data_IF_763257437223
#
_entry.id   IF_763257437223
#
_cell.length_a   1.000
_cell.length_b   1.000
_cell.length_c   1.000
_cell.angle_alpha   90.00
_cell.angle_beta   90.00
_cell.angle_gamma   90.00
#
_symmetry.space_group_name_H-M   'P 1'
#
loop_
_entity.id
_entity.type
_entity.pdbx_description
1 polymer ?
#
# COMPACT_ATOMS: atom_id res chain seq x y z
N UNK A 1 -6.46 19.49 -71.60
CA UNK A 1 -6.06 20.67 -71.29
C UNK A 1 -5.12 20.59 -69.80
N UNK A 2 -4.08 21.79 -69.33
CA UNK A 2 -3.39 21.58 -68.24
C UNK A 2 -3.33 22.54 -67.53
N UNK A 3 -2.45 23.03 -66.50
CA UNK A 3 -1.03 23.30 -66.12
C UNK A 3 -0.94 23.44 -64.46
N UNK A 4 0.12 23.61 -64.54
CA UNK A 4 1.77 23.03 -64.54
C UNK A 4 2.40 23.33 -63.14
N UNK A 5 3.37 22.30 -63.03
CA UNK A 5 4.87 22.56 -63.16
C UNK A 5 5.36 22.76 -61.94
N UNK A 6 6.22 22.45 -60.75
CA UNK A 6 7.92 22.53 -61.26
C UNK A 6 8.25 23.09 -59.84
N UNK A 7 9.26 22.30 -58.81
CA UNK A 7 10.86 22.60 -59.32
C UNK A 7 11.53 21.67 -58.37
N UNK A 8 12.27 21.09 -58.65
CA UNK A 8 13.50 20.27 -57.77
C UNK A 8 14.59 21.36 -57.48
N UNK A 9 15.06 21.26 -56.26
CA UNK A 9 16.61 21.42 -56.31
C UNK A 9 16.69 20.74 -55.01
N UNK A 10 17.78 19.54 -55.28
CA UNK A 10 18.97 19.49 -54.26
C UNK A 10 20.03 20.28 -53.73
N UNK A 11 20.88 20.11 -52.88
CA UNK A 11 22.31 20.32 -52.86
C UNK A 11 22.52 21.41 -51.43
N UNK A 12 23.71 21.27 -51.06
CA UNK A 12 24.74 20.56 -50.63
C UNK A 12 25.16 20.75 -48.75
N UNK A 13 25.91 19.60 -49.20
CA UNK A 13 26.98 19.44 -48.09
C UNK A 13 28.32 20.91 -47.28
N UNK A 14 28.68 20.72 -46.08
CA UNK A 14 29.89 21.19 -45.54
C UNK A 14 30.06 21.87 -45.05
N UNK A 15 30.90 22.29 -43.64
CA UNK A 15 31.47 21.43 -42.91
C UNK A 15 32.12 22.41 -41.74
N UNK A 16 32.31 22.06 -40.63
CA UNK A 16 33.66 22.04 -39.62
C UNK A 16 34.09 23.86 -39.32
N UNK A 17 34.33 23.72 -38.22
CA UNK A 17 34.94 24.87 -37.85
C UNK A 17 35.13 24.88 -36.43
N UNK A 18 36.01 24.39 -35.47
CA UNK A 18 36.21 25.07 -33.93
C UNK A 18 36.92 26.39 -33.74
N UNK A 19 36.11 26.70 -32.57
CA UNK A 19 37.20 27.46 -31.58
C UNK A 19 36.75 27.95 -30.39
N UNK A 20 36.36 27.66 -28.89
CA UNK A 20 37.11 28.40 -27.96
C UNK A 20 36.78 30.10 -27.34
N UNK A 21 36.14 29.96 -26.21
CA UNK A 21 35.89 31.26 -25.59
C UNK A 21 34.30 30.80 -24.38
N UNK A 22 34.74 30.37 -23.39
CA UNK A 22 35.71 30.61 -22.80
C UNK A 22 34.79 31.86 -21.64
N UNK A 23 33.86 31.01 -19.96
CA UNK A 23 33.64 31.65 -19.34
C UNK A 23 33.43 30.99 -18.06
N UNK A 24 34.57 31.16 -17.29
CA UNK A 24 34.25 29.86 -15.97
C UNK A 24 33.46 31.01 -14.92
N UNK A 25 32.37 30.57 -14.58
CA UNK A 25 32.26 30.76 -12.97
C UNK A 25 31.96 29.89 -11.96
N UNK A 26 33.18 29.63 -11.46
CA UNK A 26 33.60 29.08 -9.94
C UNK A 26 32.18 29.19 -9.06
N UNK A 27 31.85 28.14 -8.32
CA UNK A 27 31.08 28.18 -7.40
C UNK A 27 31.89 27.65 -6.00
N UNK A 28 31.32 29.27 -5.33
CA UNK A 28 32.36 28.44 -3.77
C UNK A 28 32.13 27.51 -2.55
N UNK A 29 32.97 26.92 -2.81
CA UNK A 29 32.98 25.88 -1.71
C UNK A 29 32.67 25.94 -0.40
N UNK A 30 31.59 25.75 -0.07
CA UNK A 30 31.36 25.47 1.76
C UNK A 30 32.11 24.63 2.50
N UNK A 31 32.83 24.80 2.91
CA UNK A 31 33.82 23.78 4.06
C UNK A 31 32.47 23.51 5.35
N UNK A 32 32.33 22.04 5.22
CA UNK A 32 31.26 21.37 6.72
C UNK A 32 32.75 20.94 7.57
N UNK A 33 32.83 22.22 8.65
CA UNK A 33 33.47 20.97 9.61
C UNK A 33 33.05 19.31 9.98
N UNK A 34 34.19 18.37 10.38
CA UNK A 34 33.29 17.30 10.35
C UNK A 34 33.27 17.00 11.76
N UNK A 35 32.07 16.90 12.71
CA UNK A 35 31.36 16.51 13.98
C UNK A 35 31.84 15.42 14.00
N UNK A 36 33.09 14.72 14.80
CA UNK A 36 33.24 14.05 15.98
C UNK A 36 32.36 13.15 16.63
N UNK A 37 31.46 12.04 16.24
CA UNK A 37 30.53 11.02 16.91
C UNK A 37 31.42 10.81 18.23
N UNK A 38 30.89 11.38 19.53
CA UNK A 38 31.38 10.74 20.82
C UNK A 38 30.61 9.25 20.96
N UNK A 39 31.10 8.38 21.07
CA UNK A 39 30.19 7.04 21.48
C UNK A 39 30.20 7.23 23.01
N UNK A 40 28.92 7.93 23.26
CA UNK A 40 28.42 7.01 24.48
C UNK A 40 27.87 5.92 25.01
N UNK A 41 28.41 5.29 25.56
CA UNK A 41 27.63 3.74 26.14
C UNK A 41 26.42 3.77 27.08
N UNK A 42 25.83 2.81 26.35
CA UNK A 42 24.04 2.34 26.78
C UNK A 42 24.62 1.93 27.94
N UNK A 43 23.81 2.82 29.38
CA UNK A 43 23.35 2.35 30.60
C UNK A 43 22.87 0.62 30.61
N UNK A 44 23.81 -0.71 30.90
CA UNK A 44 22.95 -1.57 31.67
C UNK A 44 22.21 -1.25 32.60
N UNK A 45 20.84 -1.48 32.50
CA UNK A 45 20.25 -1.74 33.70
C UNK A 45 20.19 -3.11 34.16
N UNK A 46 20.76 -3.09 34.97
CA UNK A 46 20.41 -4.10 36.18
C UNK A 46 19.54 -3.92 37.47
N UNK A 47 18.22 -5.16 37.13
CA UNK A 47 17.40 -4.92 38.05
C UNK A 47 16.34 -6.36 37.83
N UNK A 48 16.69 -7.22 39.31
CA UNK A 48 15.98 -8.77 38.89
C UNK A 48 14.35 -7.85 39.29
N UNK A 49 13.32 -9.32 39.34
CA UNK A 49 12.08 -9.59 39.30
C UNK A 49 11.62 -8.88 40.21
N UNK A 50 10.97 -7.93 40.56
CA UNK A 50 10.09 -7.36 41.64
C UNK A 50 8.82 -8.30 41.54
N UNK A 51 7.76 -9.20 42.50
CA UNK A 51 6.39 -9.78 42.17
C UNK A 51 5.59 -9.18 42.98
N UNK A 52 4.79 -8.30 42.69
CA UNK A 52 3.78 -7.37 42.67
C UNK A 52 2.14 -8.19 42.50
N UNK A 53 1.07 -8.37 43.47
CA UNK A 53 0.35 -9.38 42.76
C UNK A 53 -1.20 -8.48 42.26
N UNK A 54 -1.49 -9.37 41.30
CA UNK A 54 -2.60 -8.68 40.72
C UNK A 54 -4.02 -7.49 40.96
N UNK A 55 -3.81 -7.06 40.19
CA UNK A 55 -6.00 -6.56 39.95
C UNK A 55 -5.87 -6.40 38.37
N UNK A 56 -6.90 -7.11 38.32
CA UNK A 56 -7.75 -6.90 36.77
C UNK A 56 -8.23 -5.49 36.92
N UNK A 57 -9.05 -4.76 35.75
CA UNK A 57 -9.66 -5.28 35.27
C UNK A 57 -9.65 -4.21 33.31
N UNK A 58 -10.44 -5.18 32.31
CA UNK A 58 -10.73 -4.68 30.99
C UNK A 58 -9.98 -4.96 30.52
N UNK A 59 -11.58 -5.88 29.40
CA UNK A 59 -11.24 -6.79 28.13
C UNK A 59 -10.44 -6.40 27.33
N UNK A 60 -9.01 -6.56 26.56
CA UNK A 60 -8.73 -5.82 25.01
C UNK A 60 -9.44 -6.90 24.41
N UNK A 61 -9.91 -6.00 23.66
CA UNK A 61 -10.85 -6.55 22.31
C UNK A 61 -9.92 -6.60 21.34
N UNK A 62 -8.97 -8.09 21.22
CA UNK A 62 -7.92 -8.68 20.07
C UNK A 62 -9.22 -9.61 19.74
N UNK A 63 -10.11 -8.92 18.50
CA UNK A 63 -11.39 -9.66 17.72
C UNK A 63 -10.70 -10.15 16.93
N UNK A 64 -9.83 -11.19 16.59
CA UNK A 64 -9.79 -11.43 15.75
C UNK A 64 -11.35 -11.99 15.36
N UNK A 65 -12.22 -11.11 14.10
CA UNK A 65 -13.27 -11.44 14.01
C UNK A 65 -14.04 -12.60 12.94
N UNK A 66 -14.07 -13.31 13.60
CA UNK A 66 -14.45 -15.05 13.14
C UNK A 66 -15.72 -14.21 12.81
N UNK A 67 -16.17 -14.18 11.52
CA UNK A 67 -17.84 -14.17 11.36
C UNK A 67 -18.76 -15.63 12.16
N UNK A 68 -19.57 -15.10 12.80
CA UNK A 68 -19.99 -16.39 12.95
C UNK A 68 -21.50 -16.83 11.92
N UNK A 69 -20.99 -17.70 11.14
CA UNK A 69 -22.11 -18.06 9.73
C UNK A 69 -21.57 -18.17 8.56
N UNK A 70 -20.31 -18.44 8.47
CA UNK A 70 -19.92 -18.58 7.19
C UNK A 70 -19.83 -20.60 7.23
N UNK A 71 -20.91 -21.10 6.70
CA UNK A 71 -20.53 -22.52 6.29
C UNK A 71 -19.62 -22.96 5.39
N UNK A 72 -18.06 -23.23 5.51
CA UNK A 72 -16.79 -23.82 4.46
C UNK A 72 -16.56 -22.70 3.36
N UNK A 73 -15.62 -21.89 3.41
CA UNK A 73 -14.67 -21.21 2.65
C UNK A 73 -15.13 -21.36 1.22
N UNK A 74 -16.37 -20.51 0.73
CA UNK A 74 -16.85 -20.53 -0.29
C UNK A 74 -15.64 -20.15 -1.61
N UNK A 75 -15.21 -20.79 -1.82
CA UNK A 75 -14.10 -20.66 -3.62
C UNK A 75 -14.73 -19.70 -4.37
N UNK A 76 -14.14 -18.27 -4.39
CA UNK A 76 -14.01 -17.43 -4.85
C UNK A 76 -14.08 -17.46 -6.59
N UNK A 77 -14.25 -17.69 -7.37
CA UNK A 77 -14.00 -17.92 -8.80
C UNK A 77 -13.47 -17.04 -9.44
N UNK A 78 -13.83 -16.02 -9.44
CA UNK A 78 -13.61 -14.33 -9.55
C UNK A 78 -12.95 -12.99 -8.99
N UNK A 79 -12.09 -12.39 -8.79
CA UNK A 79 -12.11 -11.19 -7.98
C UNK A 79 -11.88 -10.56 -8.63
N UNK A 80 -13.36 -9.63 -8.31
CA UNK A 80 -13.53 -8.46 -8.93
C UNK A 80 -13.61 -6.89 -8.49
N UNK A 81 -12.57 -6.46 -9.08
CA UNK A 81 -11.78 -5.34 -8.39
C UNK A 81 -11.51 -4.32 -8.80
N UNK A 82 -12.08 -2.89 -8.10
CA UNK A 82 -11.94 -1.82 -8.57
C UNK A 82 -10.94 -0.94 -7.18
N UNK A 83 -9.96 0.38 -8.35
CA UNK A 83 -9.57 1.41 -7.44
C UNK A 83 -10.34 2.56 -7.99
N UNK A 84 -10.42 3.52 -7.04
CA UNK A 84 -10.87 5.02 -6.90
C UNK A 84 -9.49 6.14 -7.01
N UNK A 85 -9.37 6.58 -7.90
CA UNK A 85 -8.64 7.83 -7.91
C UNK A 85 -8.79 9.33 -7.35
N UNK A 86 -8.85 9.56 -6.58
CA UNK A 86 -9.31 11.15 -6.41
C UNK A 86 -8.56 12.19 -5.74
N UNK A 87 -8.63 13.60 -5.70
CA UNK A 87 -8.07 14.73 -5.09
C UNK A 87 -8.58 14.34 -3.51
N UNK A 88 -8.02 15.37 -2.67
CA UNK A 88 -8.92 15.38 -1.24
C UNK A 88 -8.50 16.69 -0.78
N UNK A 89 -9.51 17.23 -0.71
CA UNK A 89 -9.95 18.16 0.15
C UNK A 89 -9.60 18.56 2.13
N UNK A 90 -8.75 19.40 2.02
CA UNK A 90 -8.69 19.33 3.72
C UNK A 90 -9.60 19.87 4.57
N UNK A 91 -10.46 19.03 5.40
CA UNK A 91 -11.25 19.25 6.24
C UNK A 91 -12.65 18.98 5.58
N UNK A 92 -12.89 19.23 4.40
CA UNK A 92 -13.93 19.15 3.58
C UNK A 92 -14.61 17.49 3.46
N UNK A 93 -14.86 17.20 4.34
CA UNK A 93 -15.07 15.93 4.78
C UNK A 93 -16.25 15.51 3.58
N UNK A 94 -17.54 16.05 3.74
CA UNK A 94 -18.92 15.52 3.14
C UNK A 94 -18.42 15.51 1.49
N UNK A 95 -17.27 17.13 1.00
CA UNK A 95 -17.37 17.16 -0.73
C UNK A 95 -15.99 15.82 -0.85
N UNK A 96 -14.82 15.15 -0.06
CA UNK A 96 -14.89 14.01 -0.07
C UNK A 96 -15.52 13.03 -0.19
N UNK A 97 -16.56 12.63 0.16
CA UNK A 97 -17.25 11.55 0.73
C UNK A 97 -17.95 11.55 -0.76
N UNK A 98 -18.42 12.49 -1.01
CA UNK A 98 -19.20 12.51 -2.14
C UNK A 98 -18.59 12.17 -3.22
N UNK A 99 -17.27 12.42 -4.07
CA UNK A 99 -16.30 12.58 -4.60
C UNK A 99 -16.36 11.09 -4.93
N UNK A 100 -15.98 10.32 -3.73
CA UNK A 100 -15.98 8.37 -4.18
C UNK A 100 -17.33 7.85 -4.37
N UNK A 101 -18.32 8.66 -3.85
CA UNK A 101 -20.01 8.09 -3.55
C UNK A 101 -20.12 7.27 -5.30
N UNK A 102 -19.92 8.53 -5.95
CA UNK A 102 -20.17 8.39 -7.37
C UNK A 102 -19.59 7.07 -7.93
N UNK A 103 -18.17 7.55 -8.05
CA UNK A 103 -17.40 6.20 -8.33
C UNK A 103 -17.54 5.21 -8.04
N UNK A 104 -17.89 4.35 -6.95
CA UNK A 104 -18.67 3.53 -6.08
C UNK A 104 -19.74 3.22 -6.86
N UNK A 105 -20.75 4.10 -6.70
CA UNK A 105 -21.82 3.45 -7.45
C UNK A 105 -21.82 2.84 -8.86
N UNK A 106 -20.76 3.60 -9.77
CA UNK A 106 -20.63 3.34 -11.09
C UNK A 106 -19.79 1.89 -10.98
N UNK A 107 -18.66 1.65 -10.51
CA UNK A 107 -18.43 0.58 -10.45
C UNK A 107 -18.46 -0.52 -9.97
N UNK A 108 -19.49 -0.34 -8.91
CA UNK A 108 -20.21 -1.42 -8.50
C UNK A 108 -21.77 -1.69 -9.64
N UNK A 109 -22.41 -1.21 -9.92
CA UNK A 109 -23.25 -1.13 -11.45
C UNK A 109 -22.25 -2.24 -12.30
N UNK A 110 -21.24 -1.82 -12.96
CA UNK A 110 -20.52 -2.54 -13.66
C UNK A 110 -19.40 -3.78 -13.13
N UNK A 111 -20.24 -4.18 -11.63
CA UNK A 111 -19.97 -5.56 -11.23
C UNK A 111 -18.85 -5.75 -10.57
N UNK A 112 -18.19 -4.67 -10.02
CA UNK A 112 -17.10 -4.24 -9.26
C UNK A 112 -17.39 -4.93 -7.59
N UNK A 113 -16.92 -5.43 -6.78
CA UNK A 113 -16.98 -6.12 -5.38
C UNK A 113 -16.11 -5.74 -4.58
N UNK A 114 -14.90 -5.24 -4.95
CA UNK A 114 -13.69 -4.88 -3.96
C UNK A 114 -13.27 -3.88 -4.51
N UNK A 115 -13.57 -2.44 -3.54
CA UNK A 115 -13.27 -0.99 -4.52
C UNK A 115 -12.49 -0.63 -3.06
N UNK A 116 -10.97 -0.46 -3.58
CA UNK A 116 -10.28 0.22 -2.94
C UNK A 116 -9.99 1.53 -3.39
N UNK A 117 -10.21 2.50 -2.07
CA UNK A 117 -10.24 4.19 -2.05
C UNK A 117 -8.98 4.44 -1.74
N UNK A 118 -8.12 5.45 -1.70
CA UNK A 118 -7.28 6.51 -1.40
C UNK A 118 -6.79 6.46 0.03
N UNK A 119 -5.75 6.57 0.81
CA UNK A 119 -5.63 6.83 2.47
C UNK A 119 -5.80 8.12 2.60
N UNK A 120 -6.37 8.51 3.67
CA UNK A 120 -6.47 9.41 4.33
C UNK A 120 -7.72 10.58 3.52
N UNK A 121 -8.30 9.78 2.49
CA UNK A 121 -9.15 11.31 1.58
C UNK A 121 -10.23 11.65 2.04
N UNK A 122 -11.04 11.16 3.48
CA UNK A 122 -12.10 11.90 3.80
C UNK A 122 -11.66 12.80 4.49
N UNK A 123 -10.34 12.51 5.66
CA UNK A 123 -10.16 14.42 5.84
C UNK A 123 -9.18 15.16 5.00
N UNK A 124 -8.77 14.84 3.82
CA UNK A 124 -7.65 15.53 3.29
C UNK A 124 -6.17 15.04 4.01
N UNK A 125 -4.94 15.22 2.91
CA UNK A 125 -3.58 14.47 4.00
C UNK A 125 -2.97 15.67 3.87
N UNK A 126 -3.92 16.66 5.28
CA UNK A 126 -2.84 17.29 5.97
C UNK A 126 -2.59 17.14 7.36
N UNK A 127 -1.27 16.51 7.52
CA UNK A 127 -0.81 16.32 8.98
C UNK A 127 -0.78 17.21 10.24
N UNK A 128 -0.82 18.48 9.56
CA UNK A 128 -0.76 19.49 10.57
C UNK A 128 -1.83 19.78 11.16
N UNK A 129 -3.30 19.13 10.51
CA UNK A 129 -4.82 19.58 11.65
C UNK A 129 -4.98 17.74 11.92
N UNK A 130 -4.34 17.10 11.24
CA UNK A 130 -4.73 15.56 11.50
C UNK A 130 -5.39 15.32 12.47
N UNK A 131 -4.86 15.84 13.55
CA UNK A 131 -5.58 15.80 14.77
C UNK A 131 -6.87 15.60 15.64
N UNK A 132 -7.07 17.16 15.08
CA UNK A 132 -8.49 17.78 14.85
C UNK A 132 -9.82 16.99 14.19
N UNK A 133 -9.01 16.26 12.95
CA UNK A 133 -9.76 15.92 11.95
C UNK A 133 -9.85 14.09 12.10
N UNK A 134 -9.04 13.38 13.30
CA UNK A 134 -9.10 12.23 13.19
C UNK A 134 -10.88 11.89 14.25
N UNK A 135 -10.79 10.96 14.23
CA UNK A 135 -12.47 10.06 13.95
C UNK A 135 -12.70 8.92 14.81
N UNK A 136 -13.39 8.74 16.07
CA UNK A 136 -13.41 7.55 16.22
C UNK A 136 -14.26 6.26 15.27
N UNK A 137 -14.14 5.10 15.69
CA UNK A 137 -14.86 4.22 14.61
C UNK A 137 -15.52 3.13 15.79
N UNK A 138 -17.27 3.00 15.60
CA UNK A 138 -17.79 3.99 14.62
C UNK A 138 -17.34 5.94 14.74
N UNK A 139 -17.77 6.41 13.36
CA UNK A 139 -18.11 7.18 13.29
C UNK A 139 -18.20 7.89 11.99
N UNK A 140 -17.82 9.04 11.35
CA UNK A 140 -18.87 9.92 10.33
C UNK A 140 -18.50 8.78 9.10
N UNK A 141 -17.28 8.88 9.02
CA UNK A 141 -16.47 8.09 7.56
C UNK A 141 -16.64 6.74 7.64
N UNK A 142 -16.91 5.79 8.40
CA UNK A 142 -16.96 4.43 8.67
C UNK A 142 -18.76 4.57 8.72
N UNK A 143 -19.46 4.91 9.09
CA UNK A 143 -20.90 4.85 8.78
C UNK A 143 -21.90 5.57 7.98
N UNK A 144 -20.83 6.95 6.75
CA UNK A 144 -20.88 6.57 5.19
C UNK A 144 -20.80 5.92 4.18
N UNK A 145 -19.11 5.29 4.48
CA UNK A 145 -18.96 4.41 4.01
C UNK A 145 -19.57 3.14 3.65
N UNK A 146 -19.76 2.58 5.23
CA UNK A 146 -20.97 0.96 5.75
C UNK A 146 -22.22 1.44 5.23
N UNK A 147 -22.55 2.32 4.82
CA UNK A 147 -24.50 2.61 4.22
C UNK A 147 -24.17 2.87 2.44
N UNK A 148 -22.87 3.30 2.28
CA UNK A 148 -22.40 2.89 0.97
C UNK A 148 -22.53 1.45 0.32
N UNK A 149 -21.47 1.03 1.29
CA UNK A 149 -21.13 -0.81 1.06
C UNK A 149 -22.54 -1.63 1.20
N UNK A 150 -23.69 -1.19 1.51
CA UNK A 150 -24.77 -1.67 1.96
C UNK A 150 -25.40 -1.36 1.05
N UNK A 151 -25.66 -0.04 0.28
CA UNK A 151 -26.26 0.23 -1.00
C UNK A 151 -25.97 -0.53 -2.30
N UNK A 152 -24.40 -1.05 -2.48
CA UNK A 152 -24.04 -1.08 -3.82
C UNK A 152 -23.95 -2.64 -3.29
N UNK A 153 -23.97 -3.79 -2.12
CA UNK A 153 -23.35 -4.99 -2.09
C UNK A 153 -21.53 -5.01 -2.60
N UNK A 154 -21.24 -3.98 -2.20
CA UNK A 154 -19.78 -4.12 -1.92
C UNK A 154 -19.12 -3.97 -0.84
N UNK A 155 -18.10 -4.15 -0.83
CA UNK A 155 -16.66 -4.09 -0.10
C UNK A 155 -15.91 -3.10 -0.18
N UNK A 156 -15.37 -1.82 0.59
CA UNK A 156 -14.98 -0.68 0.52
C UNK A 156 -13.56 -0.77 1.40
N UNK A 157 -12.36 -1.02 1.00
CA UNK A 157 -10.90 -0.60 1.28
C UNK A 157 -10.12 1.06 1.54
N UNK A 158 -10.25 1.23 2.85
CA UNK A 158 -9.45 2.64 2.78
C UNK A 158 -8.58 2.77 3.92
N UNK A 159 -8.27 3.81 3.99
CA UNK A 159 -7.10 4.35 5.16
C UNK A 159 -7.59 5.73 6.31
N UNK A 160 -8.10 5.92 7.54
CA UNK A 160 -8.48 7.05 7.57
C UNK A 160 -7.26 7.58 9.20
N UNK A 161 -7.68 8.78 9.27
CA UNK A 161 -7.26 9.23 10.47
C UNK A 161 -8.08 8.96 11.91
N UNK A 162 -7.89 7.73 12.30
CA UNK A 162 -8.62 7.05 13.99
C UNK A 162 -8.46 7.81 15.06
N UNK A 163 -8.85 8.27 15.97
CA UNK A 163 -8.80 8.16 17.57
C UNK A 163 -9.70 7.35 18.37
N UNK A 164 -8.79 6.41 18.80
CA UNK A 164 -8.98 5.13 20.34
C UNK A 164 -9.58 6.19 21.34
N UNK A 165 -9.86 5.31 21.93
CA UNK A 165 -10.76 5.64 23.21
C UNK A 165 -9.87 6.52 24.17
N UNK A 166 -8.37 6.41 24.34
CA UNK A 166 -7.72 7.22 24.86
C UNK A 166 -6.97 8.51 24.21
N UNK A 167 -7.50 8.41 23.69
CA UNK A 167 -7.10 9.73 22.17
C UNK A 167 -5.77 9.73 21.71
N UNK A 168 -5.92 8.35 21.38
CA UNK A 168 -4.51 8.36 20.87
C UNK A 168 -4.66 8.18 19.14
N UNK A 169 -3.66 8.88 18.23
CA UNK A 169 -4.36 8.90 16.67
C UNK A 169 -3.86 7.71 15.98
N UNK A 170 -4.03 7.41 14.69
CA UNK A 170 -3.72 6.13 14.18
C UNK A 170 -3.79 6.29 12.61
N UNK A 171 -2.82 6.23 11.79
CA UNK A 171 -3.10 6.06 10.07
C UNK A 171 -3.83 4.95 10.86
N UNK A 172 -4.88 4.52 10.09
CA UNK A 172 -6.08 3.11 10.10
C UNK A 172 -6.46 2.64 8.81
N UNK A 173 -6.15 1.50 8.33
CA UNK A 173 -7.08 1.07 7.32
C UNK A 173 -8.29 0.38 7.90
N UNK A 174 -9.30 0.95 7.08
CA UNK A 174 -10.90 0.68 7.51
C UNK A 174 -11.20 -0.29 6.03
N UNK A 175 -11.63 -1.02 6.79
CA UNK A 175 -12.38 -2.26 6.17
C UNK A 175 -13.84 -2.01 6.38
N UNK A 176 -15.04 -2.01 5.37
CA UNK A 176 -16.29 -2.22 5.59
C UNK A 176 -17.11 -2.75 4.29
N UNK A 177 -18.30 -3.58 4.87
CA UNK A 177 -19.21 -4.56 3.54
C UNK A 177 -20.44 -3.79 3.93
N UNK A 178 -21.56 -4.19 3.28
CA UNK A 178 -22.83 -4.92 3.45
C UNK A 178 -23.76 -4.85 5.05
N UNK A 179 -22.33 -5.46 5.46
CA UNK A 179 -23.27 -5.37 7.09
C UNK A 179 -22.43 -4.33 7.92
N UNK A 180 -21.87 -3.01 7.55
CA UNK A 180 -20.68 -2.45 8.31
C UNK A 180 -19.68 -2.62 8.15
N UNK A 181 -18.86 -2.48 9.74
CA UNK A 181 -17.73 -2.84 9.81
C UNK A 181 -17.28 -3.62 9.59
N UNK A 182 -16.10 -4.02 8.74
CA UNK A 182 -15.38 -5.76 8.66
C UNK A 182 -14.43 -5.66 9.42
N UNK A 183 -13.21 -4.80 9.44
CA UNK A 183 -12.47 -4.46 10.53
C UNK A 183 -11.44 -2.98 10.33
N UNK A 184 -10.82 -2.87 11.41
CA UNK A 184 -10.19 -1.71 11.54
C UNK A 184 -8.46 -2.14 12.02
N UNK A 185 -7.30 -2.01 11.32
CA UNK A 185 -6.10 -1.97 11.77
C UNK A 185 -5.51 -0.78 11.67
N UNK A 186 -3.95 -0.94 12.22
CA UNK A 186 -3.29 0.17 12.36
C UNK A 186 -2.11 0.22 11.37
N UNK A 187 -1.84 1.27 10.67
CA UNK A 187 -0.72 1.36 9.84
C UNK A 187 1.00 1.01 11.05
N UNK A 188 1.79 0.49 10.65
CA UNK A 188 2.89 -0.03 11.50
C UNK A 188 4.17 1.14 11.00
N UNK A 189 4.39 0.88 9.44
CA UNK A 189 5.39 1.84 9.23
C UNK A 189 5.03 3.35 8.89
N UNK A 190 5.26 4.18 9.11
CA UNK A 190 4.76 5.90 9.31
C UNK A 190 5.88 6.23 8.48
N UNK A 191 4.98 7.02 7.47
CA UNK A 191 6.02 8.03 6.55
C UNK A 191 6.59 9.22 7.02
N UNK A 192 7.53 9.03 7.25
CA UNK A 192 8.29 10.60 7.29
C UNK A 192 8.03 11.53 8.28
N UNK A 193 7.14 12.86 7.97
CA UNK A 193 6.10 13.72 9.30
C UNK A 193 4.74 12.87 10.13
N UNK A 194 4.32 11.40 8.93
CA UNK A 194 3.62 10.94 9.85
C UNK A 194 4.24 10.54 11.40
N UNK A 195 5.11 10.14 11.70
CA UNK A 195 5.59 9.52 13.08
C UNK A 195 5.28 10.60 14.32
N UNK A 196 5.28 12.27 13.90
CA UNK A 196 4.68 13.31 14.74
C UNK A 196 3.14 13.52 14.82
N UNK A 197 2.58 12.44 14.75
CA UNK A 197 0.84 12.36 14.59
C UNK A 197 0.42 11.59 14.43
N UNK A 198 0.78 10.40 14.00
CA UNK A 198 0.37 9.02 14.44
C UNK A 198 0.96 8.13 14.95
N UNK A 199 0.38 7.34 15.80
CA UNK A 199 1.30 6.41 16.97
C UNK A 199 1.44 5.06 15.27
N UNK A 200 2.36 4.16 15.27
CA UNK A 200 2.35 2.97 14.73
C UNK A 200 1.67 1.77 15.54
N UNK A 201 0.94 1.44 14.95
CA UNK A 201 0.69 0.02 15.10
C UNK A 201 0.94 -1.25 15.17
N UNK A 202 0.52 -2.23 16.37
CA UNK A 202 1.18 -3.07 16.79
C UNK A 202 1.88 -4.32 15.63
N UNK A 203 0.76 -4.56 14.91
CA UNK A 203 1.14 -5.42 13.69
C UNK A 203 1.07 -4.34 12.14
N UNK A 204 1.80 -5.31 11.57
CA UNK A 204 1.77 -4.53 10.09
C UNK A 204 1.14 -5.21 9.26
N UNK A 205 0.22 -4.80 8.47
CA UNK A 205 -0.71 -4.82 7.86
C UNK A 205 -2.22 -5.74 8.21
N UNK A 206 -3.09 -5.86 7.07
CA UNK A 206 -4.17 -6.23 7.79
C UNK A 206 -4.68 -7.14 7.06
N UNK A 207 -5.42 -8.47 7.45
CA UNK A 207 -5.98 -9.39 6.66
C UNK A 207 -7.65 -9.74 6.66
N UNK A 208 -8.21 -9.69 5.72
CA UNK A 208 -9.70 -10.04 6.03
C UNK A 208 -10.36 -11.31 4.74
N UNK A 209 -11.34 -11.74 5.76
CA UNK A 209 -12.21 -12.78 5.03
C UNK A 209 -13.20 -11.83 4.43
N UNK A 210 -13.84 -12.19 3.17
CA UNK A 210 -15.22 -11.84 2.33
C UNK A 210 -15.82 -12.68 1.88
N UNK A 211 -16.52 -12.44 1.20
CA UNK A 211 -17.53 -13.19 0.05
C UNK A 211 -16.85 -13.03 -1.38
N UNK A 212 -16.02 -12.27 -1.33
CA UNK A 212 -15.12 -11.95 -2.31
C UNK A 212 -13.74 -12.14 -2.62
N UNK A 213 -13.11 -12.89 -1.53
CA UNK A 213 -11.86 -13.51 -1.27
C UNK A 213 -11.45 -13.21 -0.65
N UNK A 214 -10.21 -13.57 0.21
CA UNK A 214 -9.22 -12.53 1.28
C UNK A 214 -8.73 -11.63 0.73
N UNK A 215 -8.78 -10.64 1.41
CA UNK A 215 -8.25 -9.73 1.44
C UNK A 215 -6.78 -8.74 2.44
N UNK A 216 -5.54 -8.82 1.92
CA UNK A 216 -4.64 -8.43 2.91
C UNK A 216 -4.42 -6.52 2.56
N UNK A 217 -4.53 -6.00 3.16
CA UNK A 217 -4.30 -4.39 3.60
C UNK A 217 -3.17 -3.94 3.89
N UNK A 218 -2.51 -3.15 3.11
CA UNK A 218 -1.16 -2.48 3.44
C UNK A 218 -1.28 -1.15 2.92
N UNK A 219 -0.96 -0.21 4.05
CA UNK A 219 -1.39 1.15 3.95
C UNK A 219 0.34 1.97 3.14
N UNK A 220 -0.42 2.76 2.02
CA UNK A 220 0.76 3.12 1.30
C UNK A 220 2.42 2.87 1.47
N UNK A 221 3.02 3.14 2.33
CA UNK A 221 4.47 3.15 2.59
C UNK A 221 4.62 1.43 2.99
N UNK A 222 3.72 1.07 3.68
CA UNK A 222 3.87 -0.67 4.14
C UNK A 222 3.91 -1.07 2.48
N UNK A 223 3.37 -1.10 1.85
CA UNK A 223 3.48 -1.49 0.44
C UNK A 223 5.52 -1.81 0.23
N UNK A 224 5.62 -0.92 0.71
CA UNK A 224 7.24 -1.13 0.25
C UNK A 224 8.30 -2.67 1.36
N UNK A 225 7.41 -2.65 1.86
CA UNK A 225 8.06 -3.92 2.43
C UNK A 225 7.30 -4.91 2.10
N UNK A 226 8.16 -6.23 1.44
CA UNK A 226 7.95 -7.06 0.99
C UNK A 226 7.77 -7.94 1.83
N UNK A 227 8.36 -8.46 3.12
CA UNK A 227 7.91 -9.03 4.15
C UNK A 227 6.10 -8.89 4.74
N UNK A 228 5.84 -7.80 4.82
CA UNK A 228 4.05 -7.80 4.88
C UNK A 228 3.58 -8.09 4.03
N UNK A 229 3.52 -8.05 2.87
CA UNK A 229 3.23 -8.51 1.65
C UNK A 229 3.01 -10.22 1.72
N UNK A 230 3.97 -10.66 1.74
CA UNK A 230 4.61 -11.87 1.65
C UNK A 230 3.47 -12.57 2.74
N UNK A 231 4.15 -12.14 3.78
CA UNK A 231 3.42 -12.68 5.08
C UNK A 231 1.47 -12.94 4.95
N UNK A 232 1.04 -11.65 4.49
CA UNK A 232 -0.09 -11.70 4.43
C UNK A 232 -1.21 -12.72 3.37
N UNK A 233 0.04 -13.28 2.15
CA UNK A 233 -0.35 -14.35 1.62
C UNK A 233 -0.04 -15.12 1.84
N UNK A 234 1.13 -15.81 2.87
CA UNK A 234 1.37 -16.61 3.37
C UNK A 234 0.39 -17.13 4.44
N UNK A 235 -0.86 -15.93 5.09
CA UNK A 235 -1.88 -16.49 5.07
C UNK A 235 -3.19 -16.40 4.56
N UNK A 236 -3.21 -16.37 3.50
CA UNK A 236 -4.37 -16.68 2.44
C UNK A 236 -4.35 -15.63 1.49
N UNK A 237 -4.00 -14.27 1.81
CA UNK A 237 -4.57 -13.69 0.66
C UNK A 237 -4.39 -13.75 -0.51
N UNK A 238 -5.36 -13.06 -1.30
CA UNK A 238 -5.48 -13.63 -2.88
C UNK A 238 -5.35 -12.35 -3.61
N UNK A 239 -6.24 -11.04 -2.55
CA UNK A 239 -6.21 -9.88 -3.42
C UNK A 239 -5.33 -8.73 -2.22
N UNK A 240 -3.73 -8.16 -2.55
CA UNK A 240 -3.51 -6.89 -1.84
C UNK A 240 -4.30 -5.46 -2.04
N UNK A 241 -4.78 -5.43 -1.31
CA UNK A 241 -5.64 -3.64 -1.26
C UNK A 241 -4.36 -2.61 -0.76
N UNK A 242 -4.22 -1.45 -1.70
CA UNK A 242 -3.10 -0.82 -1.44
C UNK A 242 -3.50 0.82 -1.09
N UNK A 243 -4.82 1.33 -0.49
CA UNK A 243 -4.78 2.91 0.09
C UNK A 243 -3.50 3.46 -0.14
N UNK A 244 -3.60 4.39 -0.26
CA UNK A 244 -2.58 5.52 -0.99
C UNK A 244 -2.38 6.90 -1.25
N UNK A 245 -1.62 7.59 -0.24
CA UNK A 245 -1.63 8.97 -0.99
C UNK A 245 0.38 9.09 -1.60
N UNK A 246 0.68 8.65 -1.87
CA UNK A 246 2.10 8.43 -2.74
C UNK A 246 2.62 9.28 -3.22
N UNK A 247 4.20 10.10 -3.33
CA UNK A 247 4.33 11.32 -3.25
C UNK A 247 4.54 11.52 -4.76
N UNK A 248 4.63 12.32 -5.66
CA UNK A 248 4.79 11.90 -6.99
C UNK A 248 6.17 12.10 -7.37
N UNK A 249 6.74 12.59 -6.86
CA UNK A 249 8.35 12.93 -6.69
C UNK A 249 8.71 10.88 -6.54
N UNK A 250 8.48 10.36 -6.04
CA UNK A 250 8.32 8.74 -6.02
C UNK A 250 7.51 7.96 -6.76
N UNK A 251 7.05 8.61 -8.15
CA UNK A 251 6.01 7.59 -8.87
C UNK A 251 6.99 6.43 -9.62
N UNK A 252 7.73 6.76 -10.13
CA UNK A 252 9.14 5.34 -10.21
C UNK A 252 8.91 4.14 -9.50
N UNK A 253 9.15 4.63 -8.11
CA UNK A 253 8.71 3.37 -6.80
C UNK A 253 7.25 2.78 -6.87
N UNK A 254 6.74 3.91 -7.00
CA UNK A 254 5.14 3.52 -6.66
C UNK A 254 4.99 2.32 -7.86
N UNK A 255 5.50 2.77 -9.45
CA UNK A 255 5.16 1.54 -10.60
C UNK A 255 5.63 0.34 -10.43
N UNK A 256 7.38 0.43 -9.65
CA UNK A 256 7.74 -0.91 -9.51
C UNK A 256 7.63 -1.80 -8.55
N UNK A 257 7.01 -1.06 -6.88
CA UNK A 257 6.65 -1.89 -6.42
C UNK A 257 5.57 -2.66 -6.40
N UNK A 258 4.48 -1.79 -6.69
CA UNK A 258 3.16 -2.56 -7.31
C UNK A 258 2.91 -3.52 -7.57
N UNK A 259 4.17 -3.86 -8.77
CA UNK A 259 4.10 -4.88 -9.84
C UNK A 259 5.30 -5.73 -9.03
N UNK A 260 5.95 -5.54 -8.28
CA UNK A 260 6.72 -6.23 -7.63
C UNK A 260 6.02 -7.01 -6.14
N UNK A 261 4.92 -6.84 -6.05
CA UNK A 261 4.16 -7.38 -4.93
C UNK A 261 3.54 -8.39 -5.20
N UNK A 262 2.85 -7.52 -6.35
CA UNK A 262 1.81 -9.23 -7.29
C UNK A 262 2.77 -9.88 -7.80
N UNK A 263 3.48 -10.23 -8.54
CA UNK A 263 4.76 -10.73 -8.96
C UNK A 263 5.31 -11.39 -8.14
N UNK A 264 5.81 -11.37 -7.27
CA UNK A 264 6.85 -12.02 -5.73
C UNK A 264 5.39 -12.94 -5.56
N UNK A 265 4.21 -12.50 -5.12
CA UNK A 265 3.43 -13.49 -4.50
C UNK A 265 2.25 -13.92 -5.42
N UNK A 266 2.19 -13.80 -6.79
CA UNK A 266 0.94 -14.31 -7.46
C UNK A 266 0.10 -14.40 -7.01
N UNK A 267 -0.43 -12.92 -6.82
CA UNK A 267 -1.63 -12.43 -6.13
C UNK A 267 -2.20 -11.12 -7.16
N UNK A 268 -3.58 -10.62 -6.65
CA UNK A 268 -3.62 -9.06 -7.72
C UNK A 268 -3.29 -8.32 -6.33
N UNK A 269 -2.60 -7.21 -7.28
CA UNK A 269 -2.55 -5.64 -6.33
C UNK A 269 -3.02 -4.35 -6.74
N UNK A 270 -4.47 -4.10 -5.98
CA UNK A 270 -5.07 -3.24 -6.45
C UNK A 270 -4.81 -2.25 -5.46
N UNK A 271 -4.13 -0.70 -6.24
CA UNK A 271 -3.70 0.29 -5.45
C UNK A 271 -4.15 1.24 -5.70
N UNK A 272 -4.89 2.20 -5.20
CA UNK A 272 -5.95 3.72 -5.21
C UNK A 272 -5.18 4.65 -5.01
N UNK A 273 -4.40 5.44 -5.14
CA UNK A 273 -3.81 6.65 -5.07
C UNK A 273 -4.79 8.08 -5.02
N UNK A 274 -4.24 8.83 -4.50
CA UNK A 274 -4.85 10.75 -4.22
C UNK A 274 -3.91 11.17 -5.16
N UNK A 275 -4.40 11.82 -5.90
CA UNK A 275 -4.02 12.47 -7.25
C UNK A 275 -4.12 13.99 -6.92
N UNK A 276 -3.21 14.80 -7.78
CA UNK A 276 -3.63 16.17 -7.74
C UNK A 276 -2.51 16.51 -6.31
N UNK A 277 -3.19 18.15 -6.08
CA UNK A 277 -2.01 18.90 -4.79
C UNK A 277 -3.30 18.93 -3.74
N UNK A 278 -3.01 18.77 -2.22
CA UNK A 278 -3.85 19.37 -1.70
C UNK A 278 -3.26 20.28 -0.52
N UNK A 279 -3.84 21.19 -1.34
CA UNK A 279 -3.32 22.76 -0.20
C UNK A 279 -1.95 22.92 -0.50
N UNK A 280 -1.11 23.62 0.32
CA UNK A 280 0.18 23.73 0.14
C UNK A 280 1.23 22.75 0.25
N UNK A 281 0.52 21.35 0.41
CA UNK A 281 1.13 20.06 0.50
C UNK A 281 1.45 19.42 -0.38
N UNK A 282 2.21 18.02 -0.09
CA UNK A 282 2.93 17.25 -0.93
C UNK A 282 1.77 17.09 -2.81
N UNK A 283 2.09 17.15 -4.05
CA UNK A 283 1.65 16.51 -4.80
C UNK A 283 1.76 15.22 -4.72
N UNK A 284 0.18 14.47 -4.61
CA UNK A 284 0.55 13.11 -4.90
C UNK A 284 0.61 12.20 -6.41
N UNK A 285 0.63 11.52 -6.32
CA UNK A 285 1.40 10.67 -7.98
C UNK A 285 0.27 10.58 -8.55
N UNK A 286 -1.06 10.45 -8.23
CA UNK A 286 -2.36 9.19 -8.80
C UNK A 286 -1.81 7.98 -9.30
N UNK A 287 -1.70 7.40 -10.80
CA UNK A 287 -1.39 6.48 -11.31
C UNK A 287 -2.09 5.08 -10.07
N UNK A 288 -3.21 5.19 -10.05
CA UNK A 288 -3.94 4.21 -9.52
C UNK A 288 -3.95 2.60 -10.22
N UNK A 289 -3.75 1.52 -9.91
CA UNK A 289 -3.49 0.56 -10.52
C UNK A 289 -4.03 -0.48 -10.08
N UNK A 290 -4.57 -1.37 -10.93
CA UNK A 290 -4.52 -3.14 -10.92
C UNK A 290 -3.44 -4.16 -11.61
N UNK A 291 -2.50 -4.40 -11.42
CA UNK A 291 -1.56 -5.16 -11.52
C UNK A 291 -2.02 -6.94 -11.06
N UNK A 292 -1.91 -7.79 -12.40
CA UNK A 292 -2.48 -9.11 -12.16
C UNK A 292 -1.07 -9.87 -11.40
N UNK A 293 -1.47 -11.04 -11.14
CA UNK A 293 -0.62 -11.94 -10.24
C UNK A 293 0.95 -12.24 -11.39
N UNK A 294 1.18 -12.03 -12.52
CA UNK A 294 2.36 -12.52 -12.97
C UNK A 294 3.29 -10.98 -12.98
N UNK A 295 2.50 -9.99 -12.23
CA UNK A 295 3.26 -8.87 -12.36
C UNK A 295 3.07 -7.77 -13.37
N UNK A 296 2.13 -8.01 -14.47
CA UNK A 296 2.04 -7.47 -15.45
C UNK A 296 0.59 -6.30 -15.08
N UNK A 297 0.89 -4.92 -15.41
CA UNK A 297 -0.42 -3.98 -15.67
C UNK A 297 -1.70 -4.56 -16.16
N UNK A 298 -2.84 -4.67 -15.35
CA UNK A 298 -3.82 -4.85 -16.19
C UNK A 298 -4.56 -3.36 -16.47
N UNK A 299 -4.62 -2.60 -15.80
CA UNK A 299 -5.14 -1.46 -16.17
C UNK A 299 -4.23 -0.47 -14.92
N UNK A 300 -3.75 0.64 -15.60
CA UNK A 300 -3.63 1.56 -14.78
C UNK A 300 -3.90 3.32 -15.55
N UNK A 301 -4.46 3.81 -13.98
CA UNK A 301 -4.69 5.50 -14.68
C UNK A 301 -3.26 6.42 -15.04
N UNK A 302 -3.71 8.10 -15.31
CA UNK A 302 -3.18 8.99 -15.54
C UNK A 302 -2.86 9.53 -14.27
N UNK A 303 -2.95 10.98 -13.92
CA UNK A 303 -3.13 12.03 -13.05
C UNK A 303 -4.80 11.99 -12.88
N UNK A 304 -5.69 11.73 -13.78
CA UNK A 304 -6.66 12.34 -13.69
C UNK A 304 -8.04 11.51 -12.57
N UNK A 305 -8.83 12.44 -12.23
CA UNK A 305 -9.84 12.01 -11.37
C UNK A 305 -10.60 11.01 -11.93
N UNK A 306 -11.31 9.65 -11.18
CA UNK A 306 -12.13 8.82 -12.18
C UNK A 306 -11.65 7.29 -10.83
N UNK A 307 -12.27 6.32 -12.17
CA UNK A 307 -11.71 4.81 -11.50
C UNK A 307 -11.93 3.86 -12.38
N UNK A 308 -11.05 2.66 -12.18
CA UNK A 308 -11.44 1.56 -13.25
C UNK A 308 -11.02 0.65 -12.24
N UNK A 309 -11.26 -0.62 -12.96
CA UNK A 309 -11.71 -1.61 -12.95
C UNK A 309 -11.24 -3.01 -13.32
N UNK A 310 -11.10 -4.35 -12.99
CA UNK A 310 -10.70 -5.79 -13.50
C UNK A 310 -10.85 -6.74 -12.77
N UNK A 311 -11.52 -8.03 -13.55
CA UNK A 311 -11.78 -9.11 -13.13
C UNK A 311 -10.37 -9.98 -12.94
N UNK A 312 -10.31 -10.70 -12.15
CA UNK A 312 -8.79 -11.80 -12.36
C UNK A 312 -9.96 -13.50 -11.75
N UNK A 313 -9.20 -14.43 -12.63
CA UNK A 313 -9.70 -15.96 -12.28
C UNK A 313 -8.93 -15.83 -11.43
N UNK A 314 -9.59 -16.66 -10.35
CA UNK A 314 -8.40 -17.73 -9.10
C UNK A 314 -7.06 -18.83 -9.93
N UNK A 315 -7.90 -19.18 -11.24
CA UNK A 315 -6.95 -19.75 -12.23
C UNK A 315 -5.75 -18.87 -12.67
N UNK A 316 -5.98 -17.81 -12.80
CA UNK A 316 -4.80 -16.76 -13.11
C UNK A 316 -3.30 -16.47 -12.06
N UNK A 317 -4.06 -16.49 -10.96
CA UNK A 317 -3.17 -16.57 -9.51
C UNK A 317 -2.83 -17.87 -9.22
N UNK A 318 -3.55 -19.19 -9.55
CA UNK A 318 -2.73 -20.50 -9.34
C UNK A 318 -1.90 -20.94 -10.18
N UNK A 319 -2.16 -20.44 -11.82
CA UNK A 319 -1.43 -20.32 -12.67
C UNK A 319 0.02 -19.76 -12.64
N UNK A 320 0.06 -18.34 -12.14
CA UNK A 320 1.22 -17.65 -12.07
C UNK A 320 2.09 -18.01 -10.75
N UNK A 321 1.66 -18.66 -9.51
CA UNK A 321 2.13 -19.45 -8.60
C UNK A 321 2.43 -21.02 -8.94
N UNK A 322 2.21 -21.41 -10.06
CA UNK A 322 3.03 -22.42 -10.40
C UNK A 322 4.22 -22.05 -11.70
N UNK A 323 3.75 -20.93 -12.26
CA UNK A 323 4.89 -20.90 -13.24
C UNK A 323 6.04 -19.96 -12.39
N UNK A 324 5.83 -19.14 -11.61
CA UNK A 324 7.08 -18.87 -10.53
C UNK A 324 7.04 -19.11 -9.00
N UNK A 325 7.10 -20.40 -8.78
CA UNK A 325 6.87 -20.87 -7.36
C UNK A 325 7.58 -20.26 -6.12
N UNK A 326 7.39 -19.01 -6.02
CA UNK A 326 8.29 -18.54 -5.13
C UNK A 326 7.85 -18.69 -3.70
N UNK A 327 6.64 -18.79 -3.56
CA UNK A 327 5.64 -19.00 -2.29
C UNK A 327 6.27 -20.69 -1.87
N UNK A 328 6.11 -21.92 -3.24
CA UNK A 328 6.03 -22.58 -2.76
C UNK A 328 7.77 -23.07 -2.44
N UNK A 329 8.78 -22.48 -2.99
CA UNK A 329 10.64 -22.73 -2.51
C UNK A 329 10.37 -22.12 -1.44
N UNK A 330 9.99 -20.97 -0.81
CA UNK A 330 10.02 -20.13 -0.03
C UNK A 330 10.09 -21.37 1.43
N UNK A 331 9.02 -22.67 1.35
CA UNK A 331 9.11 -22.98 2.58
C UNK A 331 10.47 -23.98 2.44
N UNK A 332 11.65 -24.22 1.83
CA UNK A 332 12.67 -24.36 1.70
C UNK A 332 13.95 -23.73 2.24
N UNK A 333 13.48 -22.15 2.42
CA UNK A 333 14.37 -21.94 2.82
C UNK A 333 14.57 -21.54 4.43
N UNK A 334 14.01 -22.61 5.36
CA UNK A 334 13.72 -23.40 6.53
C UNK A 334 13.91 -22.83 8.00
N UNK A 335 12.56 -22.11 8.05
CA UNK A 335 12.64 -21.56 9.64
C UNK A 335 11.22 -20.94 9.78
N UNK A 336 9.94 -21.14 9.30
CA UNK A 336 8.84 -20.65 9.69
C UNK A 336 7.77 -22.01 9.06
N UNK A 337 7.08 -22.50 10.15
CA UNK A 337 6.48 -24.02 9.87
C UNK A 337 7.07 -25.20 9.21
N UNK A 338 7.46 -25.80 10.11
CA UNK A 338 7.37 -27.23 10.30
C UNK A 338 8.66 -28.02 11.62
N UNK A 339 8.17 -28.06 12.36
CA UNK A 339 9.11 -28.42 13.63
C UNK A 339 9.27 -30.12 13.16
N UNK A 340 9.97 -30.23 12.38
CA UNK A 340 10.51 -32.36 12.19
C UNK A 340 11.45 -31.64 11.58
N UNK A 341 12.46 -31.93 12.33
CA UNK A 341 14.12 -32.53 12.16
C UNK A 341 14.70 -32.59 13.48
N UNK A 342 15.15 -33.86 13.61
CA UNK A 342 15.80 -34.22 15.00
C UNK A 342 17.41 -34.29 14.74
N UNK A 343 17.43 -33.21 13.42
CA UNK A 343 19.17 -33.03 13.08
C UNK A 343 19.72 -31.70 13.31
N UNK A 344 20.87 -32.07 14.00
CA UNK A 344 21.85 -31.22 14.46
C UNK A 344 21.97 -30.00 13.20
N UNK A 345 22.02 -28.46 13.51
CA UNK A 345 22.58 -27.72 12.69
C UNK A 345 24.18 -27.60 12.37
N UNK A 346 25.09 -28.02 13.18
CA UNK A 346 26.53 -27.74 12.81
C UNK A 346 26.93 -28.56 11.67
N UNK A 347 26.30 -29.28 11.04
CA UNK A 347 26.83 -29.34 9.89
C UNK A 347 26.62 -28.47 8.48
N UNK A 348 25.82 -28.16 8.42
CA UNK A 348 26.15 -26.64 6.88
C UNK A 348 26.77 -26.07 6.96
N UNK A 349 27.91 -25.85 7.51
CA UNK A 349 29.00 -24.47 7.43
C UNK A 349 30.33 -25.05 7.30
N UNK A 350 30.73 -26.37 6.89
CA UNK A 350 31.76 -27.06 6.75
C UNK A 350 32.66 -26.77 5.21
N UNK A 351 31.86 -26.13 4.32
CA UNK A 351 32.42 -26.45 2.64
C UNK A 351 32.72 -25.17 2.21
N UNK A 352 33.09 -23.81 2.85
CA UNK A 352 33.91 -22.63 2.05
C UNK A 352 35.38 -22.58 3.54
N UNK A 353 36.26 -23.18 3.32
CA UNK A 353 37.27 -23.28 3.93
C UNK A 353 38.16 -23.94 3.20
N UNK A 354 38.38 -24.85 2.21
CA UNK A 354 38.88 -25.18 1.23
C UNK A 354 39.52 -24.44 -0.05
N UNK A 355 39.22 -23.29 0.08
CA UNK A 355 39.22 -22.11 -1.00
C UNK A 355 39.53 -20.98 -0.86
N UNK A 356 41.45 -20.87 -0.13
CA UNK A 356 41.99 -20.15 0.13
C UNK A 356 43.21 -20.69 0.12
N UNK A 357 44.49 -20.58 -0.48
CA UNK A 357 46.01 -21.10 -0.36
C UNK A 357 46.34 -20.12 0.44
#
# INVERSE_FOLDING_TARGET
MPHDAGNCARHGHSGVGDRDGGDQQAWPAHRRPARRYSRTPFPRQTGGPVLHHRHEPGGAVTASARLLGVDTEAVVDTFDIAVVQTGSRVGAWQQNIDAVRSEVQALAAGGSKVIVLPELFASGYDLDSIDTMAESVPGRTSTALGALAAETDTVLVTAIAFRDADGIVFDSSLVVGPGGLIALGHKRFLWDREKSVFTPGAESGLLVSSPFGTIGVVICYEAGFPETVRDLVQRGADVIAVPSAFGHVRLHVWKLLTRSRALENGVVVAAAGLTGQTGDGPRFAGHSVIVGPQGRTIVEMDESVGSVSATVTRRELLDARDEIPYLKDLARLGGITENDSTENPHERNRDVRSAIS
#
